data_IF_543601778238
#
_entry.id   IF_543601778238
#
_cell.length_a   1.000
_cell.length_b   1.000
_cell.length_c   1.000
_cell.angle_alpha   90.00
_cell.angle_beta   90.00
_cell.angle_gamma   90.00
#
_symmetry.space_group_name_H-M   'P 1'
#
loop_
_entity.id
_entity.type
_entity.pdbx_description
1 polymer ?
#
# COMPACT_ATOMS: atom_id res chain seq x y z
N UNK A 1 -23.65 30.97 5.48
CA UNK A 1 -23.94 30.18 4.58
C UNK A 1 -22.27 28.77 4.23
N UNK A 2 -22.94 27.51 4.15
CA UNK A 2 -22.06 26.63 4.06
C UNK A 2 -21.06 26.45 3.11
N UNK A 3 -19.32 26.67 3.50
CA UNK A 3 -18.59 26.83 2.75
C UNK A 3 -18.52 25.71 1.59
N UNK A 4 -17.85 25.75 0.52
CA UNK A 4 -17.86 25.00 -0.63
C UNK A 4 -16.94 24.39 -0.92
N UNK A 5 -16.49 23.02 -0.01
CA UNK A 5 -15.03 22.39 0.25
C UNK A 5 -14.27 21.52 -1.67
N UNK A 6 -14.02 22.23 -2.29
CA UNK A 6 -13.50 21.58 -3.35
C UNK A 6 -11.85 21.37 -3.63
N UNK A 7 -11.56 21.76 -2.27
CA UNK A 7 -10.09 21.44 -1.82
C UNK A 7 -10.03 20.97 -0.54
N UNK A 8 -9.50 19.87 0.05
CA UNK A 8 -9.30 19.19 0.95
C UNK A 8 -7.63 20.28 1.78
N UNK A 9 -8.26 21.36 1.95
CA UNK A 9 -6.91 22.52 2.70
C UNK A 9 -8.17 23.45 3.50
N UNK A 10 -8.57 22.53 4.59
CA UNK A 10 -9.00 23.52 6.20
C UNK A 10 -8.41 24.57 6.11
N UNK A 11 -8.04 25.31 5.68
CA UNK A 11 -7.28 26.52 7.07
C UNK A 11 -8.45 27.09 7.59
N UNK A 12 -7.87 26.58 8.79
CA UNK A 12 -8.39 27.52 10.09
C UNK A 12 -7.36 27.16 11.41
N UNK A 13 -6.67 28.04 11.64
CA UNK A 13 -5.82 28.57 12.58
C UNK A 13 -6.84 28.00 13.90
N UNK A 14 -5.98 27.25 14.91
CA UNK A 14 -5.61 27.09 15.87
C UNK A 14 -5.01 25.73 16.04
N UNK A 15 -3.67 25.44 15.63
CA UNK A 15 -2.74 24.10 15.49
C UNK A 15 -2.53 24.70 17.39
N UNK A 16 -2.24 23.93 18.14
CA UNK A 16 -1.67 23.62 20.06
C UNK A 16 -1.03 24.50 19.93
N UNK A 17 -1.21 25.48 20.79
CA UNK A 17 -0.61 26.91 21.06
C UNK A 17 0.81 26.14 21.87
N UNK A 18 2.07 26.10 20.98
CA UNK A 18 3.51 25.48 21.28
C UNK A 18 3.88 26.34 22.16
N UNK A 19 3.85 26.42 23.36
CA UNK A 19 4.31 27.00 24.70
C UNK A 19 3.29 28.13 25.23
N UNK A 20 3.41 28.56 26.44
CA UNK A 20 2.33 29.35 27.47
C UNK A 20 2.22 30.77 26.57
N UNK A 21 2.77 31.15 25.60
CA UNK A 21 2.56 32.51 25.44
C UNK A 21 2.44 32.63 24.05
N UNK A 22 1.99 31.56 23.17
CA UNK A 22 1.69 31.84 22.01
C UNK A 22 2.64 32.36 20.87
N UNK A 23 3.97 32.61 21.40
CA UNK A 23 5.52 33.25 20.62
C UNK A 23 6.27 32.24 19.78
N UNK A 24 5.93 30.81 19.41
CA UNK A 24 6.75 29.98 19.06
C UNK A 24 6.42 30.09 17.55
N UNK A 25 7.16 30.77 16.70
CA UNK A 25 6.70 31.12 15.08
C UNK A 25 7.70 29.88 14.40
N UNK A 26 7.12 28.63 14.44
CA UNK A 26 8.40 27.54 14.27
C UNK A 26 7.22 26.86 13.08
N UNK A 27 7.88 26.00 12.13
CA UNK A 27 6.91 25.29 11.60
C UNK A 27 6.77 23.67 12.18
N UNK A 28 5.29 23.74 12.55
CA UNK A 28 4.79 22.49 12.93
C UNK A 28 4.13 21.54 12.30
N UNK A 29 4.67 20.39 11.91
CA UNK A 29 3.43 19.31 11.28
C UNK A 29 3.27 18.08 11.95
N UNK A 30 1.44 17.96 12.55
CA UNK A 30 1.44 17.27 12.95
C UNK A 30 1.00 16.25 12.08
N UNK A 31 1.14 14.90 13.01
CA UNK A 31 1.18 13.78 11.44
C UNK A 31 -0.19 13.25 12.73
N UNK A 32 -1.48 13.61 12.59
CA UNK A 32 -2.38 12.92 13.24
C UNK A 32 -2.46 11.21 12.25
N UNK A 33 -1.88 10.05 12.88
CA UNK A 33 -2.51 9.05 12.34
C UNK A 33 -3.37 9.00 13.18
N UNK A 34 -4.71 8.51 11.74
CA UNK A 34 -6.16 8.38 12.49
C UNK A 34 -6.58 6.82 12.46
N UNK A 35 -5.64 5.66 13.76
CA UNK A 35 -5.58 4.82 13.62
C UNK A 35 -6.45 4.36 14.41
N UNK A 36 -7.83 4.44 14.59
CA UNK A 36 -8.55 4.17 15.04
C UNK A 36 -9.11 2.69 14.94
N UNK A 37 -9.48 2.51 13.61
CA UNK A 37 -9.45 1.12 13.06
C UNK A 37 -8.51 0.81 11.54
N UNK A 38 -7.63 -0.12 11.42
CA UNK A 38 -7.73 -0.35 9.63
C UNK A 38 -8.29 -1.93 9.71
N UNK A 39 -9.40 -1.51 9.54
CA UNK A 39 -10.53 -2.49 9.19
C UNK A 39 -10.03 -3.74 8.77
N UNK A 40 -8.80 -3.52 7.32
CA UNK A 40 -8.46 -4.02 6.87
C UNK A 40 -6.97 -5.23 7.14
N UNK A 41 -6.65 -4.67 8.34
CA UNK A 41 -5.47 -5.06 8.21
C UNK A 41 -6.08 -6.16 10.07
N UNK A 42 -7.05 -7.64 9.41
CA UNK A 42 -7.17 -8.08 10.61
C UNK A 42 -6.49 -9.37 10.99
N UNK A 43 -5.14 -9.38 10.58
CA UNK A 43 -4.00 -10.45 10.61
C UNK A 43 -3.00 -9.66 11.16
N UNK A 44 -2.36 -9.87 12.85
CA UNK A 44 -1.30 -9.54 13.08
C UNK A 44 -0.12 -9.33 13.17
N UNK A 45 -0.02 -10.64 11.73
CA UNK A 45 1.16 -10.97 11.37
C UNK A 45 1.61 -9.56 9.99
N UNK A 46 0.36 -9.58 9.54
CA UNK A 46 0.73 -7.79 8.73
C UNK A 46 0.63 -6.75 9.07
N UNK A 47 0.05 -6.41 10.12
CA UNK A 47 0.30 -5.16 10.87
C UNK A 47 1.21 -4.46 11.13
N UNK A 48 2.52 -5.28 11.57
CA UNK A 48 3.86 -4.66 11.21
C UNK A 48 4.45 -4.17 10.20
N UNK A 49 4.28 -4.96 9.20
CA UNK A 49 4.80 -4.72 7.64
C UNK A 49 4.10 -3.41 7.24
N UNK A 50 2.74 -3.70 7.03
CA UNK A 50 1.76 -2.46 6.63
C UNK A 50 1.96 -1.15 6.81
N UNK A 51 2.29 -1.11 8.25
CA UNK A 51 1.97 0.01 9.33
C UNK A 51 3.79 0.86 9.02
N UNK A 52 4.94 -0.27 8.66
CA UNK A 52 5.69 0.23 8.55
C UNK A 52 5.99 0.91 6.71
N UNK A 53 5.44 0.21 5.76
CA UNK A 53 4.79 0.62 4.41
C UNK A 53 4.09 1.96 4.62
N UNK A 54 2.96 2.45 5.07
CA UNK A 54 2.30 3.45 5.14
C UNK A 54 3.20 4.29 5.73
N UNK A 55 3.55 4.67 6.58
CA UNK A 55 5.11 5.05 7.42
C UNK A 55 6.47 5.73 6.01
N UNK A 56 6.53 4.41 4.93
CA UNK A 56 7.30 5.02 4.47
C UNK A 56 6.68 5.67 3.37
N UNK A 57 5.56 5.20 2.87
CA UNK A 57 4.82 6.09 1.67
C UNK A 57 4.61 7.41 1.67
N UNK A 58 4.41 7.51 3.76
CA UNK A 58 3.83 9.14 4.02
C UNK A 58 5.02 9.64 3.71
N UNK A 59 6.39 9.28 4.29
CA UNK A 59 7.73 9.64 4.23
C UNK A 59 7.63 10.30 2.93
N UNK A 60 7.51 9.50 1.64
CA UNK A 60 7.83 9.31 -0.02
C UNK A 60 7.07 10.50 -0.17
N UNK A 61 5.80 10.62 0.37
CA UNK A 61 4.96 11.95 0.11
C UNK A 61 5.30 13.49 0.73
N UNK A 62 6.04 13.21 1.79
CA UNK A 62 6.42 14.37 2.36
C UNK A 62 7.52 15.25 1.40
N UNK A 63 8.83 14.14 1.36
CA UNK A 63 9.69 14.63 0.68
C UNK A 63 9.20 14.98 -0.83
N UNK A 64 8.52 14.22 -1.65
CA UNK A 64 7.82 15.16 -2.63
C UNK A 64 7.17 16.78 -2.61
N UNK A 65 6.51 16.15 -2.06
CA UNK A 65 5.32 17.86 -1.18
C UNK A 65 6.35 18.70 -1.16
N UNK A 66 7.69 18.72 -0.42
CA UNK A 66 8.66 19.77 -0.05
C UNK A 66 9.24 20.15 -1.19
N UNK A 67 9.39 19.59 -2.61
CA UNK A 67 10.42 19.52 -3.66
C UNK A 67 11.56 18.79 -3.32
N UNK A 68 11.81 17.56 -2.40
CA UNK A 68 12.82 17.00 -2.85
C UNK A 68 12.28 15.49 -2.92
N UNK A 69 12.15 15.54 -4.21
CA UNK A 69 11.34 14.18 -3.97
C UNK A 69 12.51 12.68 -4.05
N UNK A 70 12.38 12.29 -3.84
CA UNK A 70 13.51 10.49 -3.74
C UNK A 70 12.67 9.65 -4.30
N UNK A 71 13.64 9.38 -5.24
CA UNK A 71 13.12 8.20 -6.18
C UNK A 71 13.49 7.01 -5.55
N UNK A 72 12.94 6.22 -4.69
CA UNK A 72 13.31 5.11 -3.99
C UNK A 72 13.66 3.78 -5.38
N UNK A 73 14.27 2.79 -4.94
CA UNK A 73 14.74 1.34 -5.39
C UNK A 73 13.05 1.01 -5.76
N UNK A 74 12.28 0.74 -4.59
CA UNK A 74 11.33 0.23 -4.25
C UNK A 74 10.24 1.43 -3.37
N UNK A 75 9.30 1.29 -3.97
CA UNK A 75 7.81 2.32 -3.33
C UNK A 75 7.07 1.38 -1.85
N UNK A 76 7.32 0.21 -2.10
CA UNK A 76 7.01 -0.49 -0.53
C UNK A 76 8.27 -1.16 0.41
N UNK A 77 8.49 -0.85 1.12
CA UNK A 77 8.88 -2.15 2.27
C UNK A 77 8.90 -2.96 2.19
N UNK A 78 7.64 -3.43 1.51
CA UNK A 78 7.84 -5.34 1.00
C UNK A 78 8.32 -5.91 0.04
N UNK A 79 9.03 -4.61 -0.86
CA UNK A 79 10.07 -5.33 -1.84
C UNK A 79 11.63 -5.41 -1.64
N UNK A 80 12.13 -6.40 -2.02
CA UNK A 80 11.85 -7.51 -2.55
C UNK A 80 11.26 -8.70 -1.24
N UNK A 81 10.24 -9.47 -1.86
CA UNK A 81 10.06 -10.65 -0.96
C UNK A 81 10.31 -12.18 -2.07
N UNK A 82 10.69 -13.12 -0.92
CA UNK A 82 10.52 -14.39 -1.55
C UNK A 82 9.22 -15.07 -1.57
N UNK A 83 8.62 -15.33 -2.63
CA UNK A 83 7.28 -15.58 -2.32
C UNK A 83 7.11 -17.06 -2.53
N UNK A 84 8.42 -17.68 -2.52
CA UNK A 84 8.55 -19.53 -2.19
C UNK A 84 7.41 -20.13 -1.76
N UNK A 85 7.22 -19.88 -0.62
CA UNK A 85 6.50 -20.92 0.67
C UNK A 85 5.21 -20.10 0.45
N UNK A 86 4.66 -19.20 -0.45
CA UNK A 86 3.44 -18.61 -0.33
C UNK A 86 2.13 -18.90 -1.08
N UNK A 87 0.84 -19.57 -0.77
CA UNK A 87 -0.12 -19.99 -1.54
C UNK A 87 -0.82 -19.66 -1.45
N UNK A 88 -1.53 -18.56 -2.12
CA UNK A 88 -2.12 -17.50 -2.44
C UNK A 88 -3.79 -18.55 -3.19
N UNK A 89 -3.83 -19.56 -3.25
CA UNK A 89 -5.05 -20.52 -3.46
C UNK A 89 -5.67 -21.29 -2.39
N UNK A 90 -4.96 -21.28 -1.21
CA UNK A 90 -5.41 -21.43 0.02
C UNK A 90 -6.52 -20.80 0.77
N UNK A 91 -6.52 -19.51 0.52
CA UNK A 91 -7.31 -18.33 1.44
C UNK A 91 -6.23 -17.99 2.40
N UNK A 92 -4.68 -18.27 2.45
CA UNK A 92 -3.45 -17.82 3.45
C UNK A 92 -4.07 -16.52 3.45
N UNK A 93 -3.55 -16.09 4.88
CA UNK A 93 -2.77 -14.63 5.05
C UNK A 93 -1.56 -14.27 5.26
N UNK A 94 -0.91 -13.32 5.38
CA UNK A 94 0.00 -13.13 5.61
C UNK A 94 1.26 -12.19 5.21
N UNK A 95 2.18 -11.32 5.64
CA UNK A 95 2.83 -10.45 4.97
C UNK A 95 3.67 -11.07 3.40
N UNK A 96 3.41 -12.32 3.35
CA UNK A 96 3.76 -12.51 1.53
C UNK A 96 2.63 -12.43 0.88
N UNK A 97 0.86 -12.60 1.18
CA UNK A 97 0.03 -12.17 0.35
C UNK A 97 0.06 -10.57 0.51
N UNK A 98 0.14 -10.36 1.47
CA UNK A 98 0.19 -8.04 1.51
C UNK A 98 1.66 -7.43 0.52
N UNK A 99 2.83 -8.10 0.24
CA UNK A 99 3.95 -8.07 -0.49
C UNK A 99 3.10 -8.51 -1.75
N UNK A 100 2.36 -9.41 -1.97
CA UNK A 100 1.79 -9.90 -3.66
C UNK A 100 0.87 -9.12 -3.87
N UNK A 101 -0.41 -8.53 -3.08
CA UNK A 101 -1.08 -7.82 -3.37
C UNK A 101 -0.80 -6.65 -3.82
N UNK A 102 0.50 -5.88 -2.73
CA UNK A 102 1.16 -4.37 -3.21
C UNK A 102 2.29 -4.87 -4.14
N UNK A 103 2.63 -6.15 -4.92
CA UNK A 103 3.25 -6.17 -6.42
C UNK A 103 2.07 -5.95 -7.46
N UNK A 104 0.98 -6.75 -7.03
CA UNK A 104 0.15 -6.61 -8.64
C UNK A 104 -0.43 -5.32 -8.80
N UNK A 105 -0.73 -4.19 -7.04
CA UNK A 105 -0.87 -3.01 -7.09
C UNK A 105 0.05 -2.34 -7.70
N UNK A 106 0.89 -2.03 -7.46
CA UNK A 106 1.99 -1.74 -8.38
C UNK A 106 2.26 -1.82 -9.98
N UNK A 107 2.26 -3.25 -10.38
CA UNK A 107 1.62 -3.59 -11.81
C UNK A 107 0.58 -3.26 -12.30
N UNK A 108 -0.53 -2.49 -11.28
CA UNK A 108 -2.13 -2.35 -12.56
C UNK A 108 -2.53 -3.21 -12.26
N UNK A 109 -3.01 -4.26 -11.36
CA UNK A 109 -3.18 -5.62 -11.59
C UNK A 109 -4.29 -5.89 -10.56
N UNK A 110 -3.87 -4.79 -9.26
CA UNK A 110 -4.82 -4.57 -7.97
C UNK A 110 -5.12 -3.63 -7.86
N UNK A 111 -6.27 -3.32 -7.19
CA UNK A 111 -7.53 -4.09 -7.15
C UNK A 111 -7.87 -4.50 -8.47
N UNK A 112 -8.43 -6.03 -8.94
CA UNK A 112 -9.10 -6.34 -9.67
C UNK A 112 -10.10 -5.13 -10.78
N UNK A 113 -9.56 -5.18 -12.00
CA UNK A 113 -10.51 -3.98 -13.15
C UNK A 113 -12.40 -4.28 -12.61
N UNK A 114 -12.78 -2.78 -12.15
CA UNK A 114 -14.10 -3.01 -11.70
C UNK A 114 -14.24 -3.22 -10.06
N UNK A 115 -12.98 -3.28 -9.34
CA UNK A 115 -13.47 -3.57 -7.88
C UNK A 115 -12.77 -2.18 -7.84
N UNK A 116 -12.89 -1.90 -6.45
CA UNK A 116 -11.97 -0.91 -5.93
C UNK A 116 -11.38 -1.47 -4.34
N UNK A 117 -10.73 -0.33 -3.62
CA UNK A 117 -9.45 -0.71 -2.62
C UNK A 117 -10.59 -0.59 -1.11
N UNK A 118 -11.69 -0.59 -1.45
CA UNK A 118 -12.74 -0.69 -0.41
C UNK A 118 -13.25 -2.35 -0.45
N UNK A 119 -13.59 -2.74 -1.74
CA UNK A 119 -13.57 -3.93 -2.09
C UNK A 119 -13.29 -5.01 -1.66
N UNK A 120 -11.50 -4.37 -2.49
CA UNK A 120 -10.49 -5.23 -2.71
C UNK A 120 -9.13 -4.24 -1.74
N UNK A 121 -8.99 -4.84 -0.43
CA UNK A 121 -8.01 -3.91 -0.01
C UNK A 121 -6.89 -5.00 0.17
N UNK A 122 -5.69 -4.30 0.42
CA UNK A 122 -4.45 -4.69 0.45
C UNK A 122 -4.37 -5.23 1.84
N UNK A 123 -5.06 -6.01 2.17
CA UNK A 123 -5.46 -6.70 3.30
C UNK A 123 -4.16 -7.74 3.94
N UNK A 124 -3.17 -8.34 3.14
CA UNK A 124 -2.43 -9.57 3.27
C UNK A 124 -3.71 -10.61 3.30
N UNK A 125 -5.01 -10.64 3.30
CA UNK A 125 -5.71 -11.79 2.99
C UNK A 125 -6.06 -12.24 1.59
N UNK A 126 -6.09 -13.66 1.85
CA UNK A 126 -6.10 -14.07 0.26
C UNK A 126 -7.35 -14.16 -0.47
N UNK A 127 -8.03 -14.04 -1.42
CA UNK A 127 -9.24 -14.40 -1.50
C UNK A 127 -9.55 -14.28 -2.69
N UNK A 128 -11.25 -13.97 -3.49
CA UNK A 128 -11.42 -13.72 -4.74
C UNK A 128 -10.76 -12.49 -5.34
N UNK A 129 -10.20 -11.41 -4.35
CA UNK A 129 -9.42 -9.93 -5.23
C UNK A 129 -8.09 -10.54 -5.93
N UNK A 130 -7.25 -10.99 -4.55
CA UNK A 130 -5.50 -11.51 -5.02
C UNK A 130 -5.93 -12.90 -6.50
N UNK A 131 -6.86 -13.57 -6.18
CA UNK A 131 -7.15 -14.65 -7.12
C UNK A 131 -6.90 -14.12 -8.58
N UNK A 132 -8.45 -12.95 -8.87
CA UNK A 132 -8.56 -12.45 -10.29
C UNK A 132 -7.07 -11.99 -10.27
N UNK A 133 -6.66 -11.11 -9.20
CA UNK A 133 -5.79 -9.80 -9.96
C UNK A 133 -4.62 -11.15 -10.24
N UNK A 134 -4.35 -12.30 -9.86
CA UNK A 134 -3.18 -13.37 -10.53
C UNK A 134 -3.52 -13.67 -11.75
N UNK A 135 -4.75 -14.07 -11.82
CA UNK A 135 -5.34 -14.51 -13.35
C UNK A 135 -5.28 -13.22 -14.65
N UNK A 136 -5.58 -11.61 -14.21
CA UNK A 136 -5.07 -10.64 -15.06
C UNK A 136 -3.85 -10.59 -15.29
N UNK A 137 -2.75 -10.69 -14.16
CA UNK A 137 -1.63 -10.93 -14.28
C UNK A 137 -0.57 -11.85 -15.76
N UNK A 138 -1.46 -13.15 -14.61
CA UNK A 138 -0.63 -14.05 -15.86
C UNK A 138 -1.14 -14.07 -17.24
N UNK A 139 -2.70 -13.44 -17.54
CA UNK A 139 -3.13 -13.59 -19.05
C UNK A 139 -2.21 -12.44 -19.64
N UNK A 140 -2.16 -11.21 -19.26
CA UNK A 140 -1.11 -10.15 -19.42
C UNK A 140 0.33 -10.32 -19.94
N UNK A 141 0.96 -11.44 -19.31
CA UNK A 141 2.03 -11.78 -19.47
C UNK A 141 2.46 -12.83 -19.99
N UNK A 142 1.58 -13.64 -20.31
CA UNK A 142 1.00 -14.85 -21.38
C UNK A 142 1.48 -16.41 -20.62
N UNK A 143 0.84 -16.58 -19.39
CA UNK A 143 1.06 -17.41 -18.38
C UNK A 143 0.10 -17.95 -18.40
N UNK A 144 -0.12 -19.21 -18.16
CA UNK A 144 -1.67 -20.27 -17.58
C UNK A 144 -2.14 -19.66 -16.85
N UNK A 145 -3.40 -19.12 -17.12
CA UNK A 145 -4.22 -18.24 -16.63
C UNK A 145 -4.65 -19.38 -15.08
N UNK A 146 -4.12 -19.71 -14.18
CA UNK A 146 -4.45 -20.56 -12.75
C UNK A 146 -5.04 -19.91 -11.86
N UNK A 147 -5.12 -18.52 -11.71
CA UNK A 147 -5.20 -17.50 -10.62
C UNK A 147 -4.43 -18.32 -9.82
N UNK A 148 -3.48 -19.25 -9.25
CA UNK A 148 -2.49 -19.60 -8.29
C UNK A 148 -1.21 -18.98 -8.62
N UNK A 149 -0.39 -18.55 -7.63
CA UNK A 149 0.80 -18.09 -7.42
C UNK A 149 2.05 -19.65 -7.36
N UNK A 150 2.01 -19.71 -8.59
CA UNK A 150 2.62 -21.29 -9.38
C UNK A 150 4.20 -20.61 -9.72
N UNK A 151 5.61 -21.63 -9.82
CA UNK A 151 6.56 -21.00 -10.00
C UNK A 151 6.60 -20.26 -10.96
N UNK A 152 5.97 -20.37 -11.87
CA UNK A 152 5.86 -19.32 -13.19
C UNK A 152 5.60 -18.18 -12.96
N UNK A 153 4.60 -18.21 -11.74
CA UNK A 153 3.90 -16.48 -11.77
C UNK A 153 5.27 -15.76 -11.21
N UNK A 154 5.99 -16.68 -10.09
CA UNK A 154 6.89 -16.55 -9.31
C UNK A 154 8.09 -15.98 -9.89
N UNK A 155 8.44 -16.82 -10.61
CA UNK A 155 9.84 -16.51 -11.83
C UNK A 155 9.30 -14.88 -12.66
N UNK A 156 8.40 -14.56 -12.78
CA UNK A 156 7.88 -13.71 -13.83
C UNK A 156 7.97 -12.41 -12.76
N UNK A 157 6.97 -12.62 -11.20
CA UNK A 157 6.87 -11.19 -10.57
C UNK A 157 8.74 -11.26 -10.04
N UNK A 158 9.46 -11.85 -9.82
CA UNK A 158 10.66 -11.65 -9.27
C UNK A 158 11.53 -10.88 -10.68
N UNK A 159 11.41 -11.12 -11.53
CA UNK A 159 11.80 -9.78 -12.83
C UNK A 159 11.77 -8.78 -12.92
N UNK A 160 10.57 -8.55 -12.35
CA UNK A 160 9.89 -7.08 -11.75
C UNK A 160 10.52 -6.50 -11.13
N UNK A 161 10.81 -7.11 -9.98
CA UNK A 161 12.34 -6.31 -9.16
C UNK A 161 13.30 -6.15 -9.44
N UNK A 162 13.84 -7.09 -10.58
CA UNK A 162 15.41 -7.12 -11.34
C UNK A 162 15.23 -5.71 -12.17
N UNK A 163 13.71 -5.48 -12.90
CA UNK A 163 14.11 -4.28 -14.02
C UNK A 163 14.41 -2.68 -12.88
N UNK A 164 15.24 -2.12 -13.78
CA UNK A 164 15.29 -0.72 -13.08
C UNK A 164 14.10 0.57 -13.68
#
# INVERSE_FOLDING_TARGET
>A
TLPQEDAGVVEDQELIAIGTNNTADSAALLIEYGYIYEPQFQESSVLPVAVTDYAYATYLGLQDFFGDPIVPTFDSVSFPYDWSTVDAQRGESGPGIYALQAMLHRLGYYPPAGESFSECPVSGKSGSCTRRAIEAYQNAHGLETTGALGPKTREALERELTTP
#
